data_IF_024899391945
#
_entry.id   IF_024899391945
#
_cell.length_a   1.000
_cell.length_b   1.000
_cell.length_c   1.000
_cell.angle_alpha   90.00
_cell.angle_beta   90.00
_cell.angle_gamma   90.00
#
_symmetry.space_group_name_H-M   'P 1'
#
loop_
_entity.id
_entity.type
_entity.pdbx_description
1 polymer ?
#
# COMPACT_ATOMS: atom_id res chain seq x y z
N UNK A 1 -13.24 8.51 -18.61
CA UNK A 1 -11.72 8.52 -18.30
C UNK A 1 -11.35 9.34 -16.85
N UNK A 2 -12.05 8.57 -15.79
CA UNK A 2 -12.01 9.55 -14.79
C UNK A 2 -10.75 8.81 -13.94
N UNK A 3 -10.26 9.12 -13.35
CA UNK A 3 -8.70 9.09 -12.72
C UNK A 3 -9.36 9.15 -11.43
N UNK A 4 -9.06 8.05 -10.57
CA UNK A 4 -9.20 7.61 -9.54
C UNK A 4 -8.21 8.12 -8.36
N UNK A 5 -8.00 8.95 -8.13
CA UNK A 5 -7.06 9.67 -7.03
C UNK A 5 -7.15 8.77 -5.62
N UNK A 6 -6.82 7.75 -5.56
CA UNK A 6 -6.96 6.87 -4.35
C UNK A 6 -5.93 7.93 -3.00
N UNK A 7 -6.34 8.61 -2.02
CA UNK A 7 -5.68 9.10 -1.08
C UNK A 7 -5.58 8.17 -0.01
N UNK A 8 -4.24 7.64 0.36
CA UNK A 8 -3.82 6.84 1.42
C UNK A 8 -3.92 7.94 2.82
N UNK A 9 -4.78 7.81 3.45
CA UNK A 9 -5.22 8.36 5.16
C UNK A 9 -4.02 7.73 6.07
N UNK A 10 -2.34 8.60 6.14
CA UNK A 10 -1.67 8.00 7.21
C UNK A 10 -2.47 8.58 8.53
N UNK A 11 -3.04 7.10 9.47
CA UNK A 11 -3.32 8.03 10.81
C UNK A 11 -2.55 7.70 12.07
N UNK A 12 -2.42 8.79 12.45
CA UNK A 12 -1.17 8.95 13.32
C UNK A 12 -1.90 8.27 14.71
N UNK A 13 -1.30 7.97 15.73
CA UNK A 13 -1.39 7.29 16.86
C UNK A 13 -1.78 8.52 17.88
N UNK A 14 -2.67 8.23 18.51
CA UNK A 14 -2.58 8.90 19.86
C UNK A 14 -3.61 10.61 19.78
N UNK A 15 -4.90 10.25 19.87
CA UNK A 15 -5.68 11.60 21.14
C UNK A 15 -7.04 10.68 20.61
N UNK A 16 -8.03 10.61 21.90
CA UNK A 16 -9.04 10.10 22.04
C UNK A 16 -9.76 11.12 22.21
N UNK A 17 -10.58 11.71 21.39
CA UNK A 17 -11.94 12.54 21.38
C UNK A 17 -13.05 11.82 21.03
N UNK A 18 -13.79 11.44 22.81
CA UNK A 18 -15.22 11.64 23.37
C UNK A 18 -15.93 12.42 22.73
N UNK A 19 -16.97 12.31 21.34
CA UNK A 19 -17.76 13.32 20.63
C UNK A 19 -18.72 13.19 20.03
N UNK A 20 -19.78 12.85 21.24
CA UNK A 20 -21.37 13.23 20.96
C UNK A 20 -21.96 12.85 19.53
N UNK A 21 -23.17 11.67 19.06
CA UNK A 21 -24.12 11.52 18.14
C UNK A 21 -25.17 12.98 18.25
N UNK A 22 -25.07 13.34 17.08
CA UNK A 22 -25.87 14.43 16.45
C UNK A 22 -26.84 13.95 15.40
N UNK A 23 -28.16 13.14 15.91
CA UNK A 23 -29.17 12.68 14.54
C UNK A 23 -29.75 14.12 13.93
N UNK A 24 -29.37 14.18 12.75
CA UNK A 24 -29.99 15.52 11.53
C UNK A 24 -31.11 14.61 11.36
N UNK A 25 -32.36 14.78 11.38
CA UNK A 25 -33.88 14.38 10.87
C UNK A 25 -33.99 15.59 10.06
N UNK A 26 -33.96 15.51 9.02
CA UNK A 26 -33.92 16.60 7.54
C UNK A 26 -35.03 16.15 6.33
N UNK A 27 -36.28 16.35 6.34
CA UNK A 27 -37.41 16.59 5.30
C UNK A 27 -37.19 16.70 3.98
N UNK A 28 -37.73 15.83 3.44
CA UNK A 28 -38.18 16.06 1.89
C UNK A 28 -38.40 17.65 1.51
N UNK A 29 -37.99 17.76 0.47
CA UNK A 29 -38.46 19.20 -0.21
C UNK A 29 -38.39 18.21 -1.71
N UNK A 30 -39.76 18.64 -2.23
CA UNK A 30 -40.16 18.19 -3.36
C UNK A 30 -40.00 19.84 -4.28
N UNK A 31 -39.78 19.37 -5.70
CA UNK A 31 -39.80 20.86 -6.48
C UNK A 31 -39.82 20.38 -7.67
N UNK A 32 -40.61 20.14 -8.36
CA UNK A 32 -41.06 20.10 -10.40
C UNK A 32 -40.36 21.59 -10.81
N UNK A 33 -40.36 20.69 -11.86
CA UNK A 33 -40.46 21.83 -13.28
C UNK A 33 -39.49 22.37 -13.54
N UNK A 34 -38.50 22.91 -14.59
CA UNK A 34 -38.54 23.34 -15.89
C UNK A 34 -38.19 22.74 -16.79
N UNK A 35 -38.25 22.01 -18.36
CA UNK A 35 -37.66 22.19 -19.43
C UNK A 35 -38.04 23.94 -20.37
N UNK A 36 -37.13 24.23 -20.55
CA UNK A 36 -37.43 24.92 -22.28
C UNK A 36 -35.71 25.34 -22.56
N UNK A 37 -35.14 24.98 -23.48
CA UNK A 37 -34.16 25.49 -24.38
C UNK A 37 -34.78 25.89 -25.73
N UNK A 38 -34.46 27.11 -26.38
CA UNK A 38 -33.57 27.08 -27.62
C UNK A 38 -32.69 28.12 -27.96
N UNK A 39 -31.57 27.84 -28.47
CA UNK A 39 -30.60 28.37 -29.19
C UNK A 39 -30.53 29.43 -29.94
N UNK A 40 -29.80 30.86 -30.23
CA UNK A 40 -29.71 31.46 -31.34
C UNK A 40 -28.49 32.09 -31.69
N UNK A 41 -27.96 32.30 -32.72
CA UNK A 41 -27.00 32.65 -33.84
C UNK A 41 -26.36 34.19 -33.98
N UNK A 42 -25.11 34.09 -34.07
CA UNK A 42 -24.10 34.44 -34.97
C UNK A 42 -24.26 35.59 -35.70
N UNK A 43 -22.88 36.79 -35.54
CA UNK A 43 -22.55 37.29 -36.70
C UNK A 43 -22.78 38.57 -37.22
N UNK A 44 -21.62 39.71 -37.19
CA UNK A 44 -21.12 40.20 -38.64
C UNK A 44 -20.32 41.54 -37.76
N UNK A 45 -19.41 42.60 -39.16
CA UNK A 45 -17.83 43.08 -38.16
C UNK A 45 -17.92 44.26 -38.97
N UNK A 46 -16.41 44.84 -38.82
CA UNK A 46 -15.63 45.55 -39.39
C UNK A 46 -15.79 46.92 -39.61
N UNK A 47 -15.23 48.56 -39.18
CA UNK A 47 -14.56 49.29 -39.77
C UNK A 47 -13.29 49.81 -39.02
N UNK A 48 -12.83 50.73 -39.79
CA UNK A 48 -11.16 50.93 -40.26
C UNK A 48 -10.48 52.39 -39.84
N UNK A 49 -9.52 52.27 -38.68
CA UNK A 49 -8.35 52.97 -38.47
C UNK A 49 -8.58 54.90 -38.95
N UNK A 50 -7.65 55.74 -38.53
CA UNK A 50 -6.16 55.43 -38.33
C UNK A 50 -5.43 56.10 -36.98
N UNK A 51 -3.86 56.17 -36.96
CA UNK A 51 -3.03 56.77 -35.92
C UNK A 51 -2.58 58.32 -36.04
N UNK A 52 -1.82 58.83 -35.27
CA UNK A 52 -0.75 58.15 -34.08
C UNK A 52 -0.34 59.27 -32.89
N UNK A 53 0.48 59.03 -32.24
CA UNK A 53 0.88 59.67 -30.56
C UNK A 53 1.76 58.79 -29.83
N UNK A 54 2.90 59.31 -30.08
CA UNK A 54 4.09 59.24 -29.57
C UNK A 54 4.33 59.77 -27.88
N UNK A 55 4.49 58.44 -27.00
CA UNK A 55 5.36 58.93 -25.96
C UNK A 55 5.67 57.80 -25.07
N UNK A 56 6.56 57.52 -24.75
CA UNK A 56 7.40 56.46 -23.75
C UNK A 56 7.64 57.18 -22.65
N UNK A 57 7.17 57.23 -21.14
CA UNK A 57 7.44 57.19 -20.08
C UNK A 57 8.54 56.04 -19.62
N UNK A 58 9.10 56.39 -19.00
CA UNK A 58 10.38 55.11 -18.49
C UNK A 58 10.04 54.39 -17.01
N UNK A 59 9.43 52.97 -17.21
CA UNK A 59 9.53 52.43 -16.14
C UNK A 59 10.67 51.62 -15.16
N UNK A 60 10.23 52.75 -14.12
CA UNK A 60 11.28 52.68 -12.99
C UNK A 60 11.61 50.98 -12.53
N UNK A 61 12.21 50.30 -12.65
CA UNK A 61 12.33 48.84 -12.03
C UNK A 61 12.19 48.66 -10.63
N UNK A 62 11.26 47.67 -10.10
CA UNK A 62 10.92 47.16 -8.92
C UNK A 62 11.65 45.84 -9.00
N UNK A 63 12.31 45.82 -7.98
CA UNK A 63 13.22 44.37 -7.80
C UNK A 63 11.79 43.53 -7.68
N UNK A 64 12.16 42.35 -8.47
CA UNK A 64 10.97 41.18 -8.69
C UNK A 64 11.03 40.45 -7.54
N UNK A 65 10.64 40.17 -6.34
CA UNK A 65 10.69 39.11 -5.53
C UNK A 65 11.30 38.13 -5.85
N UNK A 66 12.71 37.81 -5.33
CA UNK A 66 12.93 36.51 -5.55
C UNK A 66 12.10 35.16 -5.22
N UNK A 67 11.22 34.84 -5.75
CA UNK A 67 11.06 33.65 -5.43
C UNK A 67 11.73 32.60 -5.70
N UNK A 68 12.33 31.97 -4.35
CA UNK A 68 12.92 30.89 -3.78
C UNK A 68 11.95 29.77 -4.35
N UNK A 69 12.92 28.80 -5.48
CA UNK A 69 12.28 27.76 -6.18
C UNK A 69 11.59 26.78 -4.72
N UNK A 70 10.01 26.69 -4.83
CA UNK A 70 9.70 25.69 -3.61
C UNK A 70 10.24 24.16 -4.38
N UNK A 71 11.51 23.64 -3.99
CA UNK A 71 11.74 22.05 -4.04
C UNK A 71 10.54 21.71 -3.17
N UNK A 72 10.02 20.95 -4.45
CA UNK A 72 8.89 20.10 -4.31
C UNK A 72 8.86 19.10 -3.56
N UNK A 73 7.57 18.90 -2.63
CA UNK A 73 7.25 18.05 -1.62
C UNK A 73 8.11 16.58 -1.88
N UNK A 74 7.86 16.34 -3.14
CA UNK A 74 8.37 15.05 -3.66
C UNK A 74 9.66 14.67 -3.31
N UNK A 75 10.97 15.62 -4.03
CA UNK A 75 12.17 15.33 -3.66
C UNK A 75 12.18 15.05 -1.90
N UNK A 76 11.42 15.60 -1.13
CA UNK A 76 11.54 15.72 0.32
C UNK A 76 10.90 14.38 0.96
N UNK A 77 10.14 13.75 0.01
CA UNK A 77 9.35 12.34 0.33
C UNK A 77 10.64 11.55 -0.52
N UNK A 78 10.98 11.67 -1.27
CA UNK A 78 12.28 10.33 -1.23
C UNK A 78 13.34 10.79 -0.62
N UNK A 79 13.58 11.75 -0.24
CA UNK A 79 14.58 11.98 1.06
C UNK A 79 14.54 10.86 2.47
N UNK A 80 13.16 11.50 2.40
CA UNK A 80 12.72 10.46 3.68
C UNK A 80 12.58 8.92 3.58
N UNK A 81 11.79 8.66 2.45
CA UNK A 81 11.84 7.21 2.34
C UNK A 81 13.53 6.14 2.33
N UNK A 82 14.24 6.91 1.28
CA UNK A 82 15.65 6.82 1.16
C UNK A 82 16.17 6.46 2.88
N UNK A 83 15.69 7.35 3.85
CA UNK A 83 16.59 7.52 4.98
C UNK A 83 15.82 6.45 5.65
N UNK A 84 14.41 5.83 6.01
CA UNK A 84 14.09 4.74 6.03
C UNK A 84 14.05 3.78 5.75
N UNK A 85 14.29 3.14 4.53
CA UNK A 85 14.97 2.01 3.91
C UNK A 85 16.38 2.03 4.42
N UNK A 86 17.18 3.11 4.56
CA UNK A 86 18.60 2.74 4.90
C UNK A 86 18.78 2.21 6.58
N UNK A 87 17.66 2.96 7.54
CA UNK A 87 17.44 2.24 8.73
C UNK A 87 17.52 1.23 8.89
N UNK A 88 16.40 0.56 8.19
CA UNK A 88 15.78 -0.78 7.88
C UNK A 88 16.74 -1.98 7.97
N UNK A 89 17.50 -1.34 6.59
CA UNK A 89 18.95 -2.14 6.40
C UNK A 89 20.19 -2.52 7.55
N UNK A 90 19.80 -1.13 7.99
CA UNK A 90 21.14 -1.39 9.04
C UNK A 90 20.97 -2.43 10.50
N UNK A 91 19.41 -2.39 10.69
CA UNK A 91 18.88 -2.82 11.94
C UNK A 91 18.66 -4.72 11.19
N UNK A 92 19.29 -5.16 9.97
CA UNK A 92 19.24 -6.56 9.89
C UNK A 92 20.21 -6.77 10.34
N UNK A 93 20.02 -8.41 10.99
CA UNK A 93 21.13 -9.12 10.94
C UNK A 93 21.92 -10.12 9.90
N UNK A 94 22.56 -10.10 9.47
CA UNK A 94 23.26 -10.98 8.31
C UNK A 94 24.02 -11.88 9.03
N UNK A 95 22.99 -13.64 8.74
CA UNK A 95 23.18 -14.98 9.06
C UNK A 95 22.87 -15.84 7.71
N UNK A 96 24.20 -17.08 7.12
CA UNK A 96 23.74 -17.94 6.68
C UNK A 96 22.01 -18.70 6.96
N UNK A 97 21.22 -19.07 5.91
CA UNK A 97 20.18 -19.71 6.22
C UNK A 97 19.99 -21.05 7.05
N UNK A 98 19.44 -21.49 7.61
CA UNK A 98 19.55 -23.13 8.77
C UNK A 98 18.04 -23.75 7.62
N UNK A 99 17.92 -24.45 6.57
CA UNK A 99 16.98 -25.37 6.40
C UNK A 99 16.71 -26.44 6.89
N UNK A 100 17.89 -26.99 7.13
CA UNK A 100 17.22 -28.59 7.92
C UNK A 100 16.21 -28.30 8.67
N UNK A 101 15.57 -29.71 8.58
CA UNK A 101 14.53 -29.93 9.34
C UNK A 101 13.31 -28.97 9.35
N UNK A 102 13.21 -27.98 8.59
CA UNK A 102 11.76 -27.15 8.19
C UNK A 102 10.98 -28.44 7.80
N UNK A 103 9.41 -28.36 8.72
CA UNK A 103 8.44 -28.59 8.44
C UNK A 103 7.15 -28.08 8.76
N UNK A 104 6.50 -27.41 7.56
CA UNK A 104 5.47 -26.60 7.58
C UNK A 104 4.23 -26.73 8.32
N UNK A 105 4.28 -28.03 9.21
CA UNK A 105 3.31 -28.93 10.27
C UNK A 105 3.53 -27.77 11.61
N UNK A 106 4.60 -27.52 11.88
CA UNK A 106 4.92 -26.58 12.97
C UNK A 106 4.71 -25.18 13.20
N UNK A 107 4.19 -25.14 12.00
CA UNK A 107 3.43 -23.39 12.01
C UNK A 107 2.14 -23.87 11.71
N UNK A 108 1.46 -23.96 13.11
CA UNK A 108 -0.18 -23.73 12.91
C UNK A 108 -0.58 -22.47 12.26
N UNK A 109 -1.26 -22.46 11.03
CA UNK A 109 -1.42 -21.44 10.51
C UNK A 109 -3.12 -21.14 10.77
N UNK A 110 -3.99 -20.08 10.01
CA UNK A 110 -5.60 -20.25 10.15
C UNK A 110 -6.35 -20.68 11.00
N UNK A 111 -5.88 -19.50 11.96
CA UNK A 111 -6.56 -20.38 13.35
C UNK A 111 -7.43 -18.76 13.60
N UNK A 112 -8.50 -19.38 14.40
CA UNK A 112 -9.85 -18.34 14.94
C UNK A 112 -8.67 -17.69 16.47
N UNK A 113 -8.02 -16.90 16.45
CA UNK A 113 -7.59 -16.37 17.54
C UNK A 113 -8.13 -15.19 18.67
N UNK A 114 -9.27 -14.67 18.15
CA UNK A 114 -10.21 -13.87 19.10
C UNK A 114 -11.58 -14.83 19.14
N UNK A 115 -11.71 -15.76 18.47
CA UNK A 115 -13.14 -17.08 18.79
C UNK A 115 -14.42 -15.90 18.10
N UNK A 116 -13.96 -14.84 16.99
CA UNK A 116 -15.58 -14.56 16.74
C UNK A 116 -16.01 -15.39 14.96
N UNK A 117 -15.73 -16.82 14.98
CA UNK A 117 -15.25 -17.75 13.78
C UNK A 117 -15.04 -17.71 12.53
N UNK A 118 -14.29 -16.37 12.69
CA UNK A 118 -12.90 -15.95 11.68
C UNK A 118 -11.82 -16.14 11.53
N UNK A 119 -11.25 -17.30 10.89
CA UNK A 119 -9.78 -17.85 10.77
C UNK A 119 -9.18 -16.55 9.92
N UNK A 120 -7.62 -16.65 10.51
CA UNK A 120 -6.62 -15.33 10.25
C UNK A 120 -6.93 -15.01 8.26
N UNK A 121 -7.22 -16.61 7.98
CA UNK A 121 -6.97 -16.16 6.20
C UNK A 121 -8.87 -15.31 5.50
N UNK A 122 -9.34 -15.78 6.64
CA UNK A 122 -10.91 -14.59 6.50
C UNK A 122 -10.38 -13.17 7.08
N UNK A 123 -9.65 -13.14 8.08
CA UNK A 123 -9.39 -11.64 8.70
C UNK A 123 -8.84 -11.00 7.85
N UNK A 124 -7.96 -11.38 7.01
CA UNK A 124 -6.94 -10.61 5.98
C UNK A 124 -7.71 -10.39 4.83
N UNK A 125 -8.68 -11.33 3.96
CA UNK A 125 -9.65 -11.39 2.80
C UNK A 125 -10.56 -10.17 3.49
N UNK A 126 -11.16 -9.69 4.38
CA UNK A 126 -12.09 -9.13 5.15
C UNK A 126 -11.18 -7.62 5.22
N UNK A 127 -10.14 -7.40 6.10
CA UNK A 127 -9.59 -6.46 5.72
C UNK A 127 -8.73 -5.76 4.48
N UNK A 128 -8.73 -6.69 3.51
CA UNK A 128 -7.63 -5.92 2.20
C UNK A 128 -8.67 -6.11 1.46
N UNK A 129 -10.17 -5.91 1.70
CA UNK A 129 -11.13 -5.73 0.46
C UNK A 129 -11.26 -4.23 0.35
N UNK A 130 -11.31 -3.33 -1.17
CA UNK A 130 -11.34 -2.28 -1.09
C UNK A 130 -12.68 -2.14 -1.20
N UNK A 131 -13.58 -2.84 -1.28
CA UNK A 131 -15.13 -2.73 -1.08
C UNK A 131 -15.57 -3.58 0.38
N UNK A 132 -16.89 -3.24 0.47
CA UNK A 132 -17.48 -4.05 1.07
C UNK A 132 -17.29 -5.70 1.28
N UNK A 133 -17.03 -6.42 1.51
CA UNK A 133 -17.11 -8.03 1.63
C UNK A 133 -18.49 -8.35 1.41
N UNK A 134 -18.84 -9.41 0.78
CA UNK A 134 -20.35 -10.15 1.50
C UNK A 134 -19.58 -11.11 2.08
N UNK A 135 -20.17 -11.39 3.29
CA UNK A 135 -20.06 -12.58 4.31
C UNK A 135 -21.10 -13.18 4.68
N UNK A 136 -21.09 -14.40 4.43
CA UNK A 136 -21.95 -15.78 4.60
C UNK A 136 -21.86 -16.51 5.90
N UNK A 137 -22.30 -17.61 6.37
CA UNK A 137 -22.42 -18.12 7.68
C UNK A 137 -20.67 -18.90 8.18
N UNK A 138 -20.88 -18.52 8.98
CA UNK A 138 -18.89 -18.72 9.80
C UNK A 138 -17.95 -18.08 9.40
N UNK A 139 -18.32 -16.77 9.06
CA UNK A 139 -17.08 -15.62 8.06
C UNK A 139 -17.19 -16.59 6.40
N UNK A 140 -17.56 -16.99 5.92
CA UNK A 140 -17.31 -17.70 4.62
C UNK A 140 -17.71 -15.94 4.05
N UNK A 141 -15.77 -15.64 3.53
CA UNK A 141 -16.18 -14.63 2.55
C UNK A 141 -16.43 -15.12 1.20
N UNK A 142 -17.46 -14.16 0.45
CA UNK A 142 -17.89 -14.77 -0.70
C UNK A 142 -17.75 -13.96 -1.70
N UNK A 143 -17.53 -12.66 -1.50
CA UNK A 143 -17.43 -11.81 -2.46
C UNK A 143 -16.40 -10.63 -2.04
N UNK A 144 -15.57 -9.96 -2.86
CA UNK A 144 -15.22 -8.71 -1.86
C UNK A 144 -14.77 -8.13 -3.30
N UNK A 145 -13.71 -7.16 -3.61
CA UNK A 145 -12.80 -6.46 -4.41
C UNK A 145 -11.19 -6.40 -3.98
N UNK A 146 -10.33 -7.26 -4.42
CA UNK A 146 -8.86 -7.30 -4.05
C UNK A 146 -8.06 -6.86 -5.25
N UNK A 147 -6.65 -5.93 -4.82
CA UNK A 147 -5.69 -5.81 -6.04
C UNK A 147 -4.77 -6.47 -5.36
N UNK A 148 -4.02 -7.56 -6.02
CA UNK A 148 -3.09 -7.97 -5.80
C UNK A 148 -1.53 -7.80 -6.08
N UNK A 149 -1.01 -6.70 -5.19
CA UNK A 149 0.18 -5.78 -4.95
C UNK A 149 1.36 -6.48 -5.78
N UNK A 150 1.42 -7.98 -6.02
CA UNK A 150 2.57 -8.57 -6.77
C UNK A 150 2.49 -8.44 -8.46
N UNK A 151 1.04 -8.40 -8.55
CA UNK A 151 0.80 -8.89 -10.48
C UNK A 151 0.10 -7.51 -10.22
N UNK A 152 -0.41 -6.93 -10.01
CA UNK A 152 -1.21 -5.33 -10.28
C UNK A 152 -2.52 -5.91 -10.80
N UNK A 153 -2.87 -7.12 -10.57
CA UNK A 153 -4.36 -7.23 -11.02
C UNK A 153 -5.37 -7.50 -9.96
N UNK A 154 -6.75 -6.79 -10.38
CA UNK A 154 -8.09 -6.86 -9.26
C UNK A 154 -8.66 -8.79 -9.45
N UNK A 155 -9.51 -8.91 -8.33
CA UNK A 155 -10.08 -10.04 -8.20
C UNK A 155 -11.24 -9.64 -7.03
N UNK A 156 -12.30 -10.41 -7.48
CA UNK A 156 -13.77 -10.35 -7.04
C UNK A 156 -14.26 -11.72 -6.36
N UNK A 157 -13.28 -13.15 -6.61
CA UNK A 157 -13.83 -14.52 -5.89
C UNK A 157 -12.31 -14.55 -4.95
N UNK A 158 -12.60 -14.90 -3.87
CA UNK A 158 -11.85 -14.98 -2.64
C UNK A 158 -10.70 -16.62 -2.70
N UNK A 159 -11.31 -17.11 -4.02
CA UNK A 159 -11.21 -18.25 -4.78
C UNK A 159 -9.87 -18.30 -5.13
N UNK A 160 -10.11 -17.14 -5.41
CA UNK A 160 -8.50 -16.59 -6.90
C UNK A 160 -7.14 -16.14 -6.49
N UNK A 161 -7.79 -15.88 -5.39
CA UNK A 161 -6.64 -15.22 -4.20
C UNK A 161 -6.09 -16.35 -3.45
N UNK A 162 -4.80 -16.00 -2.83
CA UNK A 162 -4.08 -16.74 -1.77
C UNK A 162 -3.75 -15.43 -0.34
N UNK A 163 -3.77 -15.97 0.80
CA UNK A 163 -3.11 -15.35 1.74
C UNK A 163 -1.68 -15.43 2.01
N UNK A 164 -0.79 -14.83 1.29
CA UNK A 164 0.83 -15.17 1.36
C UNK A 164 1.39 -14.71 3.12
N UNK A 165 2.16 -15.60 3.42
CA UNK A 165 2.99 -14.73 4.81
C UNK A 165 3.85 -14.29 3.89
N UNK A 166 4.25 -13.23 3.96
CA UNK A 166 4.82 -12.16 3.54
C UNK A 166 6.70 -12.37 3.45
N UNK A 167 7.05 -12.32 4.72
CA UNK A 167 8.16 -14.02 5.14
C UNK A 167 7.66 -15.44 4.60
N UNK A 168 7.64 -15.99 3.67
CA UNK A 168 7.23 -17.57 3.60
C UNK A 168 7.33 -18.26 4.81
N UNK A 169 7.00 -19.40 5.23
CA UNK A 169 7.00 -19.95 6.11
C UNK A 169 8.21 -20.88 6.65
N UNK A 170 9.26 -21.43 5.09
CA UNK A 170 10.21 -21.71 4.92
C UNK A 170 11.65 -20.93 5.27
N UNK A 171 11.19 -19.67 4.22
CA UNK A 171 12.26 -18.75 4.72
C UNK A 171 12.29 -18.50 6.08
N UNK A 172 11.10 -18.11 6.84
CA UNK A 172 11.38 -17.30 8.54
C UNK A 172 11.97 -18.74 8.51
N UNK A 173 12.32 -19.96 9.02
CA UNK A 173 12.61 -21.19 9.41
C UNK A 173 14.17 -21.32 9.16
N UNK A 174 14.60 -20.92 7.79
CA UNK A 174 15.77 -20.81 7.50
C UNK A 174 16.14 -19.64 8.18
N UNK A 175 15.89 -18.54 8.94
CA UNK A 175 16.32 -17.24 9.24
C UNK A 175 16.43 -17.35 10.81
N UNK A 176 15.62 -18.26 11.62
CA UNK A 176 15.81 -18.01 12.56
C UNK A 176 14.96 -19.23 13.32
N UNK A 177 13.80 -19.23 12.50
CA UNK A 177 12.73 -19.50 13.48
C UNK A 177 12.38 -21.24 13.91
N UNK A 178 13.86 -21.57 13.14
CA UNK A 178 14.11 -23.09 14.10
C UNK A 178 13.92 -23.57 15.42
N UNK A 179 14.91 -22.04 16.07
CA UNK A 179 14.58 -22.25 16.97
C UNK A 179 13.74 -21.95 17.95
N UNK A 180 12.75 -21.61 17.31
CA UNK A 180 11.69 -21.19 18.06
C UNK A 180 10.53 -22.62 18.82
N UNK A 181 10.04 -21.71 19.91
CA UNK A 181 8.97 -22.81 20.76
C UNK A 181 7.55 -22.72 19.21
N UNK A 182 6.54 -23.76 19.60
CA UNK A 182 5.36 -24.24 18.82
C UNK A 182 4.90 -22.53 19.16
N UNK A 183 4.37 -21.91 19.98
CA UNK A 183 3.53 -20.52 19.94
C UNK A 183 4.37 -19.08 19.14
N UNK A 184 5.23 -19.50 19.50
CA UNK A 184 6.18 -18.37 18.51
C UNK A 184 5.66 -18.52 16.95
N UNK A 185 5.96 -19.79 16.76
CA UNK A 185 5.39 -20.24 15.38
C UNK A 185 4.22 -19.95 14.97
N UNK A 186 3.35 -20.16 15.87
CA UNK A 186 2.00 -20.32 15.63
C UNK A 186 1.84 -18.86 15.42
N UNK A 187 2.18 -17.60 16.27
CA UNK A 187 1.69 -16.34 16.54
C UNK A 187 2.78 -15.57 15.13
N UNK A 188 3.49 -15.92 14.58
CA UNK A 188 4.21 -15.76 13.34
C UNK A 188 3.08 -15.95 11.92
N UNK A 189 2.80 -17.31 12.15
CA UNK A 189 2.31 -17.56 11.19
C UNK A 189 1.02 -17.19 11.12
N UNK A 190 0.13 -16.54 12.18
CA UNK A 190 -0.61 -15.39 12.02
C UNK A 190 -0.82 -13.99 12.85
N UNK A 191 0.47 -13.32 12.06
CA UNK A 191 -0.04 -12.23 13.21
C UNK A 191 -0.87 -11.10 11.87
N UNK A 192 -1.97 -10.66 13.39
CA UNK A 192 -2.61 -9.67 12.10
C UNK A 192 -2.28 -8.28 13.14
N UNK A 193 -1.18 -8.05 13.64
CA UNK A 193 -0.29 -7.04 14.73
C UNK A 193 0.53 -5.81 13.91
N UNK A 194 0.48 -6.58 12.12
CA UNK A 194 0.65 -5.62 10.93
C UNK A 194 0.41 -5.52 10.30
N UNK A 195 0.05 -4.61 8.97
CA UNK A 195 -0.43 -5.08 8.14
C UNK A 195 0.35 -5.65 6.96
N UNK A 196 1.67 -5.23 7.09
CA UNK A 196 2.23 -6.14 6.22
C UNK A 196 3.28 -7.46 6.27
N UNK A 197 2.29 -8.53 7.65
CA UNK A 197 3.09 -10.15 7.78
C UNK A 197 2.42 -10.92 6.85
N UNK A 198 1.04 -10.71 6.27
CA UNK A 198 0.04 -11.58 5.81
C UNK A 198 -0.66 -10.66 4.44
N UNK A 199 -0.69 -11.08 3.57
CA UNK A 199 -0.65 -10.00 2.15
C UNK A 199 -1.79 -11.38 1.22
N UNK A 200 -2.84 -10.29 1.03
CA UNK A 200 -3.77 -11.21 0.08
C UNK A 200 -3.04 -10.81 -1.66
N UNK A 201 -3.12 -11.76 -2.28
CA UNK A 201 -2.24 -11.85 -3.47
C UNK A 201 -3.00 -12.69 -4.43
N UNK A 202 -2.49 -12.76 -5.70
CA UNK A 202 -2.89 -13.33 -6.77
C UNK A 202 -2.82 -14.85 -6.31
N UNK A 203 -3.37 -15.81 -6.58
CA UNK A 203 -2.53 -17.41 -6.66
C UNK A 203 -1.65 -17.62 -7.09
N UNK A 204 -1.45 -17.36 -8.43
CA UNK A 204 -0.76 -17.67 -9.18
C UNK A 204 0.51 -17.13 -9.27
N UNK A 205 0.67 -15.30 -8.27
CA UNK A 205 1.84 -14.94 -8.06
C UNK A 205 2.46 -15.46 -6.85
N UNK A 206 1.38 -15.72 -5.62
CA UNK A 206 2.47 -16.63 -4.17
C UNK A 206 2.94 -17.79 -4.42
N UNK A 207 2.03 -18.58 -5.78
CA UNK A 207 2.71 -19.73 -6.09
C UNK A 207 4.09 -19.87 -6.92
N UNK A 208 4.31 -18.67 -7.73
CA UNK A 208 5.42 -18.50 -8.39
C UNK A 208 6.67 -17.27 -7.43
N UNK A 209 5.69 -17.29 -6.13
CA UNK A 209 6.62 -17.01 -5.11
C UNK A 209 7.47 -18.47 -4.46
N UNK A 210 6.45 -19.07 -4.12
CA UNK A 210 6.72 -19.71 -3.23
C UNK A 210 7.58 -19.66 -1.71
N UNK A 211 8.71 -20.05 -1.83
CA UNK A 211 9.83 -20.15 -0.45
C UNK A 211 10.67 -19.26 -0.44
N UNK A 212 10.71 -18.58 -1.44
CA UNK A 212 12.13 -17.96 -2.47
C UNK A 212 12.06 -16.32 -1.74
N UNK A 213 12.81 -15.64 -1.36
CA UNK A 213 13.81 -14.41 -0.50
C UNK A 213 13.80 -13.51 -1.95
N UNK A 214 13.80 -12.22 -1.34
CA UNK A 214 14.11 -11.29 -2.41
C UNK A 214 14.80 -11.16 -3.95
N UNK A 215 15.91 -11.94 -3.37
CA UNK A 215 17.12 -11.84 -4.03
C UNK A 215 17.14 -13.34 -5.55
N UNK A 216 15.74 -14.44 -4.92
CA UNK A 216 15.52 -15.31 -5.59
C UNK A 216 13.75 -14.98 -6.13
N UNK A 217 13.19 -14.10 -5.95
CA UNK A 217 11.99 -13.91 -6.38
C UNK A 217 11.80 -12.51 -5.92
N UNK A 218 11.39 -11.51 -6.81
CA UNK A 218 10.17 -10.22 -6.75
C UNK A 218 8.89 -10.04 -7.54
N UNK A 219 7.98 -9.33 -6.84
CA UNK A 219 6.69 -8.98 -7.31
C UNK A 219 7.58 -8.46 -9.52
N UNK A 220 5.82 -9.22 -10.09
CA UNK A 220 6.11 -8.48 -11.13
C UNK A 220 5.45 -7.61 -11.67
N UNK A 221 4.54 -6.76 -10.50
CA UNK A 221 4.15 -5.43 -10.17
C UNK A 221 5.48 -4.91 -9.96
N UNK A 222 6.09 -3.84 -10.74
CA UNK A 222 7.74 -3.42 -10.39
C UNK A 222 7.04 -1.98 -9.70
N UNK A 223 5.83 -1.37 -9.88
CA UNK A 223 5.79 -0.19 -8.80
C UNK A 223 5.29 -0.54 -7.78
N UNK A 224 5.19 -1.63 -7.36
CA UNK A 224 5.16 -2.57 -5.74
C UNK A 224 6.68 -2.54 -5.22
N UNK A 225 7.66 -2.38 -5.71
CA UNK A 225 9.07 -2.45 -5.13
C UNK A 225 9.73 -2.27 -4.46
N UNK A 226 9.17 -1.16 -4.26
CA UNK A 226 10.18 -0.51 -2.66
C UNK A 226 9.15 -0.62 -1.72
N UNK A 227 7.96 -0.40 -1.84
CA UNK A 227 7.32 -1.35 -0.78
C UNK A 227 7.49 -2.73 -0.34
N UNK A 228 7.75 -3.70 -1.05
CA UNK A 228 7.66 -5.17 -1.21
C UNK A 228 9.46 -4.87 -0.09
N UNK A 229 10.09 -4.16 -0.11
CA UNK A 229 11.14 -4.57 0.31
C UNK A 229 10.97 -3.37 1.80
N UNK A 230 10.61 -2.89 1.72
CA UNK A 230 10.28 -2.07 3.05
C UNK A 230 9.77 -3.20 3.46
N UNK A 231 8.39 -4.10 3.54
CA UNK A 231 7.86 -4.21 3.93
C UNK A 231 7.89 -5.71 4.54
N UNK A 232 9.29 -6.28 3.73
CA UNK A 232 10.18 -7.50 3.96
C UNK A 232 10.82 -7.59 4.87
N UNK A 233 11.93 -6.54 5.24
CA UNK A 233 12.28 -5.83 6.47
C UNK A 233 11.81 -5.74 7.41
N UNK A 234 10.47 -4.57 7.72
CA UNK A 234 9.61 -4.58 8.39
C UNK A 234 9.52 -6.15 8.78
N UNK A 235 8.88 -6.67 8.46
CA UNK A 235 8.60 -8.57 8.86
C UNK A 235 9.60 -8.66 9.34
N UNK A 236 10.76 -8.88 8.90
CA UNK A 236 11.91 -10.01 9.52
C UNK A 236 12.20 -8.84 11.07
N UNK A 237 12.62 -7.70 10.68
CA UNK A 237 12.56 -6.52 12.37
C UNK A 237 12.01 -7.38 13.02
N UNK A 238 10.66 -6.98 13.01
CA UNK A 238 9.72 -7.57 14.04
C UNK A 238 9.97 -8.86 14.53
N UNK A 239 10.29 -9.91 13.84
CA UNK A 239 10.20 -11.07 14.05
C UNK A 239 11.39 -11.50 14.64
N UNK A 240 12.59 -10.68 14.32
CA UNK A 240 14.24 -11.07 14.90
C UNK A 240 14.88 -12.05 14.10
N UNK A 241 14.03 -12.21 12.43
CA UNK A 241 14.64 -13.09 11.43
C UNK A 241 15.89 -12.53 11.03
N UNK A 242 16.92 -13.10 10.77
CA UNK A 242 18.17 -12.90 9.92
C UNK A 242 17.70 -12.67 8.43
N UNK A 243 18.70 -11.98 7.67
CA UNK A 243 19.07 -12.42 6.50
C UNK A 243 19.99 -12.79 6.14
N UNK A 244 19.98 -13.68 4.81
CA UNK A 244 21.42 -14.29 4.49
C UNK A 244 22.09 -12.80 3.49
N UNK A 245 23.36 -13.36 2.91
CA UNK A 245 24.23 -12.16 2.20
C UNK A 245 23.75 -12.35 0.89
N UNK A 246 23.04 -13.05 0.32
CA UNK A 246 22.65 -12.59 -1.20
C UNK A 246 21.38 -11.84 -0.59
N UNK A 247 20.66 -12.41 -0.53
CA UNK A 247 19.34 -11.86 0.30
C UNK A 247 19.68 -10.11 1.06
N UNK A 248 20.82 -9.93 1.70
CA UNK A 248 21.13 -7.95 2.19
C UNK A 248 21.58 -7.62 0.66
N UNK A 249 22.15 -8.21 0.19
CA UNK A 249 22.96 -7.42 -0.88
C UNK A 249 21.76 -6.79 -1.92
N UNK A 250 20.41 -8.18 -2.26
CA UNK A 250 19.45 -7.65 -3.23
C UNK A 250 18.77 -6.72 -2.55
N UNK A 251 18.66 -6.24 -1.05
CA UNK A 251 17.93 -5.54 0.01
C UNK A 251 18.53 -4.35 -0.81
N UNK A 252 19.80 -4.30 -0.13
CA UNK A 252 20.51 -2.73 -0.84
C UNK A 252 20.64 -2.59 -1.93
N UNK A 253 20.56 -3.33 -3.36
CA UNK A 253 20.97 -2.67 -4.02
C UNK A 253 19.59 -2.33 -4.69
N UNK A 254 18.42 -2.68 -4.06
CA UNK A 254 16.98 -2.34 -4.71
C UNK A 254 16.84 -1.10 -3.79
N UNK A 255 17.04 -1.09 -2.30
CA UNK A 255 17.10 0.52 -1.89
C UNK A 255 17.42 1.31 -2.39
N UNK A 256 18.76 1.43 -3.01
CA UNK A 256 19.21 2.00 -3.64
C UNK A 256 18.69 3.13 -4.83
N UNK A 257 17.81 2.00 -5.39
CA UNK A 257 17.19 2.28 -6.58
C UNK A 257 15.61 3.28 -6.63
N UNK A 258 15.29 3.04 -5.09
CA UNK A 258 13.98 3.30 -4.49
C UNK A 258 14.12 5.29 -4.02
N UNK A 259 15.40 5.08 -3.89
CA UNK A 259 15.99 6.18 -3.04
C UNK A 259 16.62 7.72 -4.07
N UNK A 260 16.09 7.28 -5.45
CA UNK A 260 16.52 7.96 -6.56
C UNK A 260 15.61 8.56 -7.63
#
# INVERSE_FOLDING_TARGET
>A
MAEGVVAKFKITPGTIVIGAIVLWVGSFFSGSDTAVQPEQTSSKPLATRPAPGTSTPQRTTSPEPTTTPAATTEAAEQVAQASELSALLSALEITPEMNDGYDRDLFRHWVDNDGDGCDTRKEVLIAESLEQVSIGDRCKVLSGNWYSSYDGRVFTDPSDLDIDHFIPLKEAWGSGAYAWDADRRRAFANDLGIDEALIAVSAGSNRSKSDRDPNEWLPTNTDYTCDYIENWMVVKIRWELTVDQAEFNQLSGLATRCAN
#
